data_IF_053356722838
#
_entry.id   IF_053356722838
#
_cell.length_a   1.000
_cell.length_b   1.000
_cell.length_c   1.000
_cell.angle_alpha   90.00
_cell.angle_beta   90.00
_cell.angle_gamma   90.00
#
_symmetry.space_group_name_H-M   'P 1'
#
loop_
_entity.id
_entity.type
_entity.pdbx_description
1 polymer ?
#
# COMPACT_ATOMS: atom_id res chain seq x y z
N UNK A 1 17.26 16.56 8.46
CA UNK A 1 18.31 15.92 7.40
C UNK A 1 17.98 15.15 6.40
N UNK A 2 18.01 15.26 4.88
CA UNK A 2 17.63 14.85 4.34
C UNK A 2 18.21 13.52 3.96
N UNK A 3 16.86 12.50 4.29
CA UNK A 3 17.26 11.08 4.03
C UNK A 3 17.44 10.70 3.11
N UNK A 4 18.63 9.84 2.71
CA UNK A 4 19.53 9.17 1.32
C UNK A 4 19.13 7.83 1.32
N UNK A 5 19.06 7.07 0.30
CA UNK A 5 19.25 5.75 0.15
C UNK A 5 20.89 5.51 -0.32
N UNK A 6 21.21 4.46 0.34
CA UNK A 6 22.89 4.44 -0.25
C UNK A 6 23.12 2.93 -0.37
N UNK A 7 23.38 2.82 -1.79
CA UNK A 7 22.97 1.65 -2.32
C UNK A 7 24.53 0.61 -2.05
N UNK A 8 25.83 1.64 -1.63
CA UNK A 8 26.70 1.20 -1.32
C UNK A 8 26.74 -0.07 0.16
N UNK A 9 25.93 0.37 0.75
CA UNK A 9 25.53 0.11 2.16
C UNK A 9 24.68 -1.46 2.48
N UNK A 10 23.97 -1.74 1.35
CA UNK A 10 23.52 -2.81 0.63
C UNK A 10 24.41 -4.11 1.07
N UNK A 11 24.23 -5.14 1.72
CA UNK A 11 25.36 -6.13 1.89
C UNK A 11 24.94 -7.45 0.85
N UNK A 12 25.69 -8.31 0.54
CA UNK A 12 25.21 -8.81 -0.46
C UNK A 12 23.91 -10.23 0.30
N UNK A 13 23.59 -10.21 1.64
CA UNK A 13 22.81 -11.00 1.82
C UNK A 13 21.39 -10.45 1.77
N UNK A 14 21.28 -8.89 1.99
CA UNK A 14 20.25 -7.90 1.78
C UNK A 14 19.80 -7.98 0.33
N UNK A 15 20.31 -8.32 -0.77
CA UNK A 15 20.51 -7.98 -1.96
C UNK A 15 19.82 -9.99 -2.73
N UNK A 16 20.10 -10.74 -1.65
CA UNK A 16 19.90 -12.28 -1.82
C UNK A 16 18.61 -12.56 -1.06
N UNK A 17 17.78 -11.37 0.16
CA UNK A 17 16.98 -11.85 0.86
C UNK A 17 16.11 -11.01 -0.49
N UNK A 18 16.32 -9.68 -0.86
CA UNK A 18 15.25 -9.45 -1.85
C UNK A 18 14.60 -9.91 -3.22
N UNK A 19 15.77 -10.71 -3.77
CA UNK A 19 15.13 -10.88 -5.02
C UNK A 19 14.60 -12.88 -4.60
N UNK A 20 14.86 -13.21 -3.35
CA UNK A 20 13.94 -14.95 -2.46
C UNK A 20 12.58 -13.70 -2.41
N UNK A 21 12.35 -12.72 -2.06
CA UNK A 21 11.30 -12.45 -1.62
C UNK A 21 10.44 -11.93 -2.63
N UNK A 22 10.61 -11.40 -3.74
CA UNK A 22 10.19 -10.42 -4.99
C UNK A 22 9.55 -11.79 -5.90
N UNK A 23 10.94 -12.89 -5.94
CA UNK A 23 10.23 -14.11 -6.93
C UNK A 23 9.49 -14.60 -6.40
N UNK A 24 9.21 -15.11 -4.89
CA UNK A 24 8.62 -15.81 -4.12
C UNK A 24 7.15 -15.21 -4.39
N UNK A 25 6.98 -13.92 -3.81
CA UNK A 25 5.93 -13.61 -3.92
C UNK A 25 5.24 -12.97 -5.29
N UNK A 26 6.10 -12.57 -6.28
CA UNK A 26 5.51 -12.64 -7.85
C UNK A 26 4.62 -13.71 -8.30
N UNK A 27 5.51 -14.95 -8.00
CA UNK A 27 4.75 -16.04 -8.56
C UNK A 27 3.79 -16.38 -7.70
N UNK A 28 3.83 -16.05 -6.34
CA UNK A 28 1.99 -16.54 -5.16
C UNK A 28 1.24 -15.57 -5.49
N UNK A 29 1.20 -14.76 -6.21
CA UNK A 29 -0.05 -13.35 -6.69
C UNK A 29 -0.37 -13.72 -7.95
N UNK A 30 0.39 -14.80 -8.69
CA UNK A 30 -0.13 -14.75 -10.36
C UNK A 30 -1.67 -16.03 -9.63
N UNK A 31 -3.23 -15.04 -10.81
CA UNK A 31 -4.14 -15.80 -10.82
C UNK A 31 -4.88 -15.27 -9.30
N UNK A 32 -4.35 -14.93 -8.51
CA UNK A 32 -4.79 -14.76 -7.29
C UNK A 32 -5.04 -12.65 -7.55
N UNK A 33 -4.03 -12.11 -7.47
CA UNK A 33 -4.14 -10.97 -7.49
C UNK A 33 -4.85 -9.77 -8.94
N UNK A 34 -5.05 -8.53 -7.88
CA UNK A 34 -5.55 -8.08 -9.30
C UNK A 34 -4.94 -7.50 -10.68
N UNK A 35 -5.38 -7.47 -11.89
CA UNK A 35 -4.76 -7.38 -13.27
C UNK A 35 -4.51 -5.25 -12.81
N UNK A 36 -4.73 -5.39 -12.47
CA UNK A 36 -4.37 -3.76 -12.05
C UNK A 36 -3.21 -3.57 -10.90
N UNK A 37 -2.93 -4.47 -9.97
CA UNK A 37 -1.82 -4.43 -9.68
C UNK A 37 -0.69 -5.22 -10.26
N UNK A 38 -1.21 -6.48 -11.04
CA UNK A 38 -0.30 -6.96 -11.62
C UNK A 38 0.72 -6.35 -13.18
N UNK A 39 -0.55 -5.14 -13.77
CA UNK A 39 -0.12 -4.88 -14.61
C UNK A 39 0.97 -3.47 -14.34
N UNK A 40 0.72 -2.98 -13.33
CA UNK A 40 1.70 -1.71 -12.44
C UNK A 40 2.82 -2.65 -12.47
N UNK A 41 2.61 -3.71 -11.92
CA UNK A 41 4.28 -4.15 -11.48
C UNK A 41 4.50 -4.68 -12.22
N UNK A 42 4.46 -5.02 -14.01
CA UNK A 42 5.20 -5.47 -14.72
C UNK A 42 5.19 -4.22 -15.83
N UNK A 43 4.88 -3.36 -15.56
CA UNK A 43 5.20 -1.79 -16.06
C UNK A 43 6.66 -1.15 -15.33
N UNK A 44 6.24 -1.28 -13.85
CA UNK A 44 7.62 -1.04 -13.29
C UNK A 44 8.49 -1.97 -12.91
N UNK A 45 8.95 -2.87 -14.12
CA UNK A 45 9.94 -3.85 -14.83
C UNK A 45 11.31 -3.82 -14.45
N UNK A 46 11.38 -2.48 -15.11
CA UNK A 46 13.00 -2.04 -15.20
C UNK A 46 13.44 -1.00 -13.46
N UNK A 47 12.53 -0.88 -12.79
CA UNK A 47 13.05 -0.23 -11.85
C UNK A 47 12.69 -0.93 -10.37
N UNK A 48 11.80 -1.41 -10.48
CA UNK A 48 11.41 -2.38 -9.25
C UNK A 48 11.84 -3.94 -9.77
N UNK A 49 13.23 -4.28 -9.94
CA UNK A 49 13.81 -5.28 -10.01
C UNK A 49 13.52 -6.57 -9.19
N UNK A 50 13.87 -7.93 -9.84
CA UNK A 50 14.46 -9.29 -8.89
C UNK A 50 15.44 -8.70 -8.49
N UNK A 51 16.89 -8.54 -9.51
CA UNK A 51 18.00 -8.88 -9.58
C UNK A 51 18.58 -7.66 -8.22
N UNK A 52 18.03 -6.60 -7.58
CA UNK A 52 18.65 -5.89 -7.20
C UNK A 52 17.72 -5.03 -6.07
N UNK A 53 18.04 -4.65 -5.02
CA UNK A 53 17.26 -3.58 -4.46
C UNK A 53 16.98 -2.56 -4.90
N UNK A 54 16.12 -1.99 -5.47
CA UNK A 54 15.45 -0.91 -6.19
C UNK A 54 16.12 0.33 -5.93
N UNK A 55 16.70 1.28 -6.84
CA UNK A 55 16.79 2.95 -6.72
C UNK A 55 15.29 3.57 -6.30
N UNK A 56 15.61 4.30 -5.01
CA UNK A 56 14.22 5.07 -4.66
C UNK A 56 13.87 5.92 -6.06
N UNK A 57 15.54 6.78 -6.18
CA UNK A 57 14.87 7.75 -6.99
C UNK A 57 14.64 7.55 -8.75
N UNK A 58 15.07 6.13 -9.17
CA UNK A 58 14.56 5.94 -10.54
C UNK A 58 12.88 5.36 -10.25
N UNK A 59 12.60 4.96 -9.00
CA UNK A 59 11.08 4.74 -9.16
C UNK A 59 9.92 6.19 -9.03
N UNK A 60 10.56 6.78 -8.34
CA UNK A 60 10.28 8.30 -8.11
C UNK A 60 9.81 8.91 -9.31
N UNK A 61 11.01 8.60 -10.26
CA UNK A 61 11.12 9.55 -11.39
C UNK A 61 10.30 8.82 -12.80
N UNK A 62 9.62 6.74 -12.73
CA UNK A 62 9.19 6.56 -12.94
C UNK A 62 7.82 6.81 -12.81
N UNK A 63 7.00 7.33 -11.54
CA UNK A 63 5.51 7.51 -10.90
C UNK A 63 5.83 8.67 -11.36
N UNK A 64 6.14 9.86 -11.14
CA UNK A 64 6.47 11.45 -11.65
C UNK A 64 6.36 11.42 -13.33
N UNK A 65 6.17 10.80 -14.18
CA UNK A 65 6.04 10.69 -15.34
C UNK A 65 4.66 10.21 -15.74
N UNK A 66 4.26 8.83 -14.75
CA UNK A 66 2.95 8.46 -14.98
C UNK A 66 2.20 9.08 -14.42
N UNK A 67 1.95 9.38 -13.09
CA UNK A 67 0.70 9.89 -12.83
C UNK A 67 0.70 11.54 -11.82
N UNK A 68 2.09 11.59 -11.86
CA UNK A 68 2.59 12.45 -10.78
C UNK A 68 2.84 12.90 -9.61
N UNK A 69 3.51 11.68 -8.89
CA UNK A 69 3.83 10.93 -7.94
C UNK A 69 5.22 11.26 -7.78
N UNK A 70 5.82 10.69 -6.33
CA UNK A 70 7.15 10.90 -6.47
C UNK A 70 7.40 9.72 -4.69
N UNK A 71 8.61 9.37 -4.50
CA UNK A 71 8.73 9.19 -2.84
C UNK A 71 9.32 9.81 -2.08
N UNK A 72 9.13 9.63 -0.67
CA UNK A 72 9.45 10.23 -0.21
C UNK A 72 10.76 9.40 1.06
N UNK A 73 12.01 9.28 1.35
CA UNK A 73 12.51 8.51 2.38
C UNK A 73 12.30 8.90 3.88
N UNK A 74 11.91 8.08 4.30
CA UNK A 74 11.52 8.16 6.18
C UNK A 74 11.91 7.38 7.16
N UNK A 75 12.34 7.63 7.88
CA UNK A 75 13.34 6.95 8.77
C UNK A 75 12.51 5.51 9.13
N UNK A 76 11.41 5.20 9.33
CA UNK A 76 10.64 4.21 9.36
C UNK A 76 9.17 4.86 9.17
N UNK A 77 8.29 4.04 10.65
CA UNK A 77 6.80 4.72 10.94
C UNK A 77 6.78 6.10 10.65
N UNK A 78 5.40 7.02 10.88
CA UNK A 78 5.77 7.99 10.36
C UNK A 78 4.54 8.53 10.90
N UNK A 79 4.44 9.58 11.80
CA UNK A 79 2.60 10.00 12.43
C UNK A 79 1.59 10.13 11.29
N UNK A 80 -0.02 9.17 11.26
CA UNK A 80 -0.61 9.87 10.57
C UNK A 80 -0.79 11.25 9.81
N UNK A 81 -0.75 12.26 10.78
CA UNK A 81 -0.49 13.62 10.21
C UNK A 81 0.25 13.63 9.41
N UNK A 82 1.97 13.39 9.65
CA UNK A 82 2.49 13.22 8.36
C UNK A 82 2.78 12.66 6.90
N UNK A 83 1.96 11.54 7.82
CA UNK A 83 1.30 10.73 6.44
C UNK A 83 0.42 11.03 5.27
N UNK A 84 -0.36 11.95 5.37
CA UNK A 84 -1.38 12.68 4.60
C UNK A 84 -0.78 13.83 4.30
N UNK A 85 0.24 14.40 5.08
CA UNK A 85 0.86 16.09 4.46
C UNK A 85 1.48 15.37 3.44
N UNK A 86 2.15 14.08 3.00
CA UNK A 86 2.76 13.34 2.17
C UNK A 86 1.86 12.99 1.18
N UNK A 87 0.87 12.51 1.64
CA UNK A 87 0.01 12.11 0.00
C UNK A 87 -0.63 13.09 -0.31
N UNK A 88 -0.95 14.08 0.50
CA UNK A 88 -1.22 15.47 -0.20
C UNK A 88 -0.48 16.53 -1.13
N UNK A 89 0.63 15.94 -1.00
CA UNK A 89 1.69 16.66 -1.73
C UNK A 89 2.07 15.52 -2.99
N UNK A 90 1.33 14.27 -3.25
CA UNK A 90 1.25 13.36 -4.32
C UNK A 90 3.13 12.69 -4.06
N UNK A 91 3.21 12.54 -2.53
CA UNK A 91 4.31 11.79 -1.85
C UNK A 91 3.88 10.22 -1.31
N UNK A 92 4.63 9.31 -1.81
CA UNK A 92 4.54 7.98 -0.88
C UNK A 92 5.50 7.99 -0.10
N UNK A 93 5.70 7.25 0.97
CA UNK A 93 7.32 7.08 1.90
C UNK A 93 7.51 6.13 2.10
N UNK A 94 8.80 5.50 2.16
CA UNK A 94 9.31 4.22 2.36
C UNK A 94 10.21 4.96 2.69
N UNK A 95 10.84 3.43 3.92
CA UNK A 95 12.00 3.02 4.31
C UNK A 95 13.22 2.80 3.22
N UNK A 96 14.47 2.45 3.65
CA UNK A 96 15.91 1.92 3.06
C UNK A 96 16.18 0.88 3.76
N UNK A 97 15.86 0.34 4.86
CA UNK A 97 15.88 -1.10 5.31
C UNK A 97 15.29 -2.50 4.38
N UNK A 98 15.94 -3.55 4.29
CA UNK A 98 15.59 -4.33 4.12
C UNK A 98 15.54 -5.69 5.45
N UNK A 99 14.17 -6.33 5.48
CA UNK A 99 14.40 -7.49 6.82
C UNK A 99 15.24 -8.63 6.43
N UNK A 100 15.54 -9.46 7.08
CA UNK A 100 16.97 -10.17 7.48
C UNK A 100 16.31 -11.28 6.70
N UNK A 101 16.75 -12.56 6.53
CA UNK A 101 16.45 -13.58 5.74
C UNK A 101 15.60 -14.32 7.06
N UNK A 102 15.74 -14.42 8.38
CA UNK A 102 15.11 -14.88 9.35
C UNK A 102 13.65 -14.10 9.40
N UNK A 103 13.37 -13.12 9.30
CA UNK A 103 12.04 -12.53 8.81
C UNK A 103 11.47 -12.74 7.58
N UNK A 104 11.72 -13.38 6.68
CA UNK A 104 11.05 -13.40 5.04
C UNK A 104 9.47 -14.09 5.42
N UNK A 105 8.95 -14.30 6.12
CA UNK A 105 7.62 -14.71 6.46
C UNK A 105 6.80 -13.79 7.10
N UNK A 106 7.52 -12.89 8.37
CA UNK A 106 6.55 -11.83 8.88
C UNK A 106 7.75 -11.01 9.77
N UNK A 107 7.25 -9.63 9.58
CA UNK A 107 8.02 -8.46 10.12
C UNK A 107 6.80 -7.77 10.83
N UNK A 108 7.40 -6.86 12.25
CA UNK A 108 6.13 -6.08 13.00
C UNK A 108 6.24 -4.94 12.00
N UNK A 109 7.30 -4.42 12.12
CA UNK A 109 7.56 -3.08 11.15
C UNK A 109 7.58 -3.26 9.56
N UNK A 110 6.79 -2.48 8.96
CA UNK A 110 7.29 -2.26 7.32
C UNK A 110 8.75 -1.55 6.88
N UNK A 111 8.94 -2.90 6.24
CA UNK A 111 10.50 -2.43 5.19
C UNK A 111 10.73 -1.79 4.02
N UNK A 112 11.31 -1.45 3.80
CA UNK A 112 11.73 -0.73 2.21
C UNK A 112 10.84 -2.41 1.01
N UNK A 113 10.43 -3.78 1.38
CA UNK A 113 9.83 -4.54 0.34
C UNK A 113 8.43 -4.30 0.35
N UNK A 114 8.20 -4.15 1.99
CA UNK A 114 6.85 -3.52 1.88
C UNK A 114 6.25 -2.31 1.01
N UNK A 115 7.02 -1.80 1.43
CA UNK A 115 6.93 -0.25 0.88
C UNK A 115 6.57 0.03 -0.73
N UNK A 116 7.75 -0.74 -1.35
CA UNK A 116 7.87 -0.78 -2.66
C UNK A 116 7.62 -1.59 -3.57
N UNK A 117 7.44 -2.79 -2.90
CA UNK A 117 6.66 -3.56 -3.54
C UNK A 117 5.17 -3.68 -3.50
N UNK A 118 4.78 -3.36 -2.29
CA UNK A 118 3.49 -3.74 -2.40
C UNK A 118 2.13 -2.37 -2.63
N UNK A 119 3.22 -1.31 -2.07
CA UNK A 119 2.18 0.44 -2.19
C UNK A 119 2.79 1.12 -3.67
N UNK A 120 3.91 0.82 -4.37
CA UNK A 120 4.15 1.64 -5.20
C UNK A 120 3.72 0.92 -6.38
N UNK A 121 3.63 -0.07 -6.95
CA UNK A 121 3.09 -0.13 -8.25
C UNK A 121 1.36 0.29 -8.59
N UNK A 122 0.33 -0.03 -7.68
CA UNK A 122 -0.72 0.73 -7.79
C UNK A 122 -0.87 2.31 -8.24
N UNK A 123 0.25 2.57 -7.22
CA UNK A 123 0.30 4.49 -7.62
C UNK A 123 0.70 4.52 -9.60
N UNK A 124 0.87 3.91 -10.05
CA UNK A 124 1.21 3.87 -11.50
C UNK A 124 -0.61 4.28 -12.61
N UNK A 125 -1.19 3.39 -11.46
CA UNK A 125 -3.22 3.63 -12.13
C UNK A 125 -3.22 4.91 -11.54
N UNK A 126 -3.80 5.26 -12.67
CA UNK A 126 -4.38 7.26 -12.01
C UNK A 126 -5.60 6.95 -11.12
N UNK A 127 -6.25 6.00 -11.72
CA UNK A 127 -7.80 5.91 -10.37
C UNK A 127 -7.21 5.72 -9.24
N UNK A 128 -6.57 4.94 -8.63
CA UNK A 128 -5.81 5.16 -7.27
C UNK A 128 -4.88 5.59 -7.10
N UNK A 129 -4.01 6.56 -7.50
CA UNK A 129 -3.34 8.07 -7.80
C UNK A 129 -3.48 9.22 -7.20
N UNK A 130 -5.25 9.14 -7.45
CA UNK A 130 -6.42 10.24 -7.63
C UNK A 130 -6.80 9.90 -6.35
N UNK A 131 -7.36 8.61 -6.21
CA UNK A 131 -7.96 8.02 -4.71
C UNK A 131 -7.00 8.61 -3.06
N UNK A 132 -5.47 8.31 -4.08
CA UNK A 132 -5.16 8.21 -2.58
C UNK A 132 -4.21 9.81 -2.26
N UNK A 133 -3.91 10.51 -3.20
CA UNK A 133 -4.34 12.31 -3.57
C UNK A 133 -5.19 12.13 -2.66
N UNK A 134 -6.13 12.59 -2.71
CA UNK A 134 -7.54 12.95 -2.56
C UNK A 134 -7.71 12.73 -0.49
N UNK A 135 -7.23 11.34 -0.48
CA UNK A 135 -7.53 10.74 0.64
C UNK A 135 -6.31 11.37 1.62
N UNK A 136 -5.18 11.54 1.33
CA UNK A 136 -4.01 12.97 1.86
C UNK A 136 -4.41 14.27 1.95
N UNK A 137 -5.17 14.79 0.70
CA UNK A 137 -5.95 16.18 1.00
C UNK A 137 -6.60 16.39 2.21
N UNK A 138 -7.84 15.41 2.22
CA UNK A 138 -9.23 14.95 3.94
C UNK A 138 -8.20 14.51 4.73
N UNK A 139 -7.30 13.55 4.80
CA UNK A 139 -6.86 13.69 6.17
C UNK A 139 -6.01 14.73 6.15
N UNK A 140 -5.20 15.52 5.47
CA UNK A 140 -4.19 16.51 6.17
C UNK A 140 -5.43 17.69 6.87
N UNK A 141 -6.41 17.97 6.04
CA UNK A 141 -7.44 18.87 6.31
C UNK A 141 -7.80 18.47 7.97
N UNK A 142 -8.28 16.96 8.13
CA UNK A 142 -8.72 17.32 9.15
C UNK A 142 -7.73 16.55 10.27
N UNK A 143 -6.65 15.91 10.22
CA UNK A 143 -5.57 16.09 11.37
C UNK A 143 -5.18 17.44 11.88
N UNK A 144 -4.98 18.43 10.88
CA UNK A 144 -4.68 19.94 11.20
C UNK A 144 -5.60 20.50 11.99
N UNK A 145 -7.00 20.01 12.16
CA UNK A 145 -7.91 20.76 12.68
C UNK A 145 -8.12 20.07 14.26
N UNK A 146 -7.41 18.97 14.58
CA UNK A 146 -7.34 18.59 15.63
C UNK A 146 -8.50 17.04 15.98
N UNK A 147 -9.33 16.90 14.63
CA UNK A 147 -10.41 15.32 14.78
C UNK A 147 -9.78 14.33 14.98
N UNK A 148 -8.99 13.60 15.94
CA UNK A 148 -8.32 12.71 16.57
C UNK A 148 -9.49 11.41 16.17
N UNK A 149 -10.71 11.56 16.00
CA UNK A 149 -11.83 10.84 15.73
C UNK A 149 -11.52 10.10 13.82
N UNK A 150 -11.74 10.94 13.54
CA UNK A 150 -11.79 11.10 12.24
C UNK A 150 -10.49 10.69 11.62
N UNK A 151 -9.38 11.10 12.05
CA UNK A 151 -8.30 10.56 11.77
C UNK A 151 -8.34 8.83 12.03
N UNK A 152 -8.30 8.28 12.96
CA UNK A 152 -8.49 7.23 12.99
C UNK A 152 -10.09 6.50 12.26
N UNK A 153 -10.86 7.06 11.80
CA UNK A 153 -11.78 6.45 11.03
C UNK A 153 -11.20 6.64 9.55
N UNK A 154 -10.39 7.34 8.79
CA UNK A 154 -9.50 7.20 8.06
C UNK A 154 -8.38 6.24 8.13
N UNK A 155 -7.71 5.98 9.46
CA UNK A 155 -6.58 4.97 9.14
C UNK A 155 -7.33 3.50 9.32
N UNK A 156 -8.61 3.69 9.43
CA UNK A 156 -9.13 2.03 9.21
C UNK A 156 -9.67 2.01 7.58
N UNK A 157 -10.01 3.14 7.06
CA UNK A 157 -10.56 3.01 5.21
C UNK A 157 -9.18 2.85 4.83
N UNK A 158 -7.97 3.00 5.23
CA UNK A 158 -6.72 2.75 4.87
C UNK A 158 -6.72 1.56 4.92
N UNK A 159 -6.46 0.88 6.33
CA UNK A 159 -6.24 -0.34 6.72
C UNK A 159 -6.65 -1.29 5.81
N UNK A 160 -8.16 -1.30 5.91
CA UNK A 160 -9.27 -2.50 4.87
C UNK A 160 -9.19 -2.15 3.66
N UNK A 161 -8.71 -0.98 2.99
CA UNK A 161 -8.94 -1.10 1.61
C UNK A 161 -7.14 -1.12 1.06
N UNK A 162 -6.46 -0.19 1.46
CA UNK A 162 -5.03 0.23 0.65
C UNK A 162 -3.75 -1.08 1.76
N UNK A 163 -3.96 -1.38 2.67
CA UNK A 163 -3.13 -2.69 3.46
C UNK A 163 -3.92 -3.97 2.98
N UNK A 164 -5.29 -4.40 3.25
CA UNK A 164 -6.10 -5.51 3.55
C UNK A 164 -7.29 -5.42 2.44
N UNK A 165 -7.22 -4.79 1.40
CA UNK A 165 -8.56 -4.79 0.29
C UNK A 165 -8.39 -5.64 -0.31
N UNK A 166 -9.60 -6.08 -1.00
CA UNK A 166 -9.66 -6.95 -2.08
C UNK A 166 -10.53 -6.15 -3.39
N UNK A 167 -10.60 -6.35 -4.57
CA UNK A 167 -11.10 -5.21 -5.61
C UNK A 167 -11.93 -6.53 -6.47
N UNK A 168 -13.12 -6.25 -7.13
CA UNK A 168 -13.97 -6.56 -7.84
C UNK A 168 -13.07 -6.52 -9.28
N UNK A 169 -12.86 -7.70 -10.09
CA UNK A 169 -12.39 -7.46 -11.40
C UNK A 169 -13.44 -8.84 -11.91
N UNK A 170 -13.82 -8.69 -13.41
CA UNK A 170 -14.41 -9.50 -14.07
C UNK A 170 -15.56 -10.33 -13.04
N UNK A 171 -16.09 -9.90 -12.41
CA UNK A 171 -17.17 -10.45 -11.63
C UNK A 171 -16.44 -11.51 -9.95
N UNK A 172 -15.32 -11.54 -9.99
CA UNK A 172 -14.67 -11.84 -9.10
C UNK A 172 -13.11 -11.03 -8.32
N UNK A 173 -13.30 -12.01 -6.96
CA UNK A 173 -12.86 -11.12 -6.09
C UNK A 173 -11.26 -11.27 -6.57
N UNK A 174 -10.57 -10.28 -6.39
CA UNK A 174 -8.84 -10.38 -6.84
C UNK A 174 -8.26 -9.41 -5.88
N UNK A 175 -6.79 -10.17 -5.34
CA UNK A 175 -6.55 -9.28 -4.36
C UNK A 175 -5.80 -8.10 -4.37
N UNK A 176 -5.80 -7.27 -3.48
CA UNK A 176 -5.25 -6.23 -4.01
C UNK A 176 -4.22 -5.00 -2.99
N UNK A 177 -4.79 -5.45 -1.81
CA UNK A 177 -4.33 -4.35 -0.61
C UNK A 177 -2.82 -4.85 -0.71
N UNK A 178 -1.50 -3.76 0.33
CA UNK A 178 -0.06 -3.87 -0.13
C UNK A 178 0.23 -4.96 0.95
N UNK A 179 -0.62 -4.71 2.27
CA UNK A 179 -0.06 -5.61 3.12
C UNK A 179 -0.28 -7.34 2.75
N UNK A 180 -1.11 -7.91 1.77
CA UNK A 180 -1.32 -8.57 1.01
C UNK A 180 -0.13 -9.05 0.31
N UNK A 181 -0.14 -8.12 -0.41
CA UNK A 181 0.63 -8.38 -1.92
C UNK A 181 2.03 -8.58 -1.18
N UNK A 182 2.65 -8.14 -0.47
CA UNK A 182 4.56 -8.09 0.27
C UNK A 182 4.49 -9.23 1.50
N UNK A 183 3.33 -9.95 1.74
CA UNK A 183 3.40 -11.14 2.57
C UNK A 183 2.67 -11.91 2.33
N UNK A 184 3.49 -13.33 1.92
CA UNK A 184 3.37 -14.72 1.68
C UNK A 184 2.05 -15.41 2.61
N UNK A 185 2.53 -15.74 3.83
CA UNK A 185 0.89 -15.78 4.73
C UNK A 185 0.03 -14.88 4.52
N UNK A 186 -0.04 -13.41 4.54
CA UNK A 186 -1.62 -12.67 4.37
C UNK A 186 -2.06 -13.12 2.80
N UNK A 187 -1.47 -13.19 2.23
CA UNK A 187 -1.80 -13.44 0.80
C UNK A 187 -2.63 -15.14 0.62
N UNK A 188 -2.06 -15.40 1.34
CA UNK A 188 -2.43 -17.65 1.59
C UNK A 188 -3.92 -17.40 2.31
N UNK A 189 -3.83 -16.86 3.58
CA UNK A 189 -4.80 -16.47 4.34
C UNK A 189 -5.82 -16.01 4.08
N UNK A 190 -5.52 -14.69 3.23
CA UNK A 190 -6.68 -13.44 2.78
C UNK A 190 -7.62 -14.32 1.35
N UNK A 191 -6.70 -15.31 0.32
CA UNK A 191 -7.47 -16.08 -0.23
C UNK A 191 -7.60 -16.96 0.03
N UNK A 192 -7.52 -17.74 1.16
CA UNK A 192 -8.96 -18.71 1.47
C UNK A 192 -10.11 -18.14 1.93
N UNK A 193 -10.20 -17.05 2.34
CA UNK A 193 -11.46 -16.19 2.81
C UNK A 193 -12.39 -15.81 2.10
N UNK A 194 -11.59 -15.50 0.45
CA UNK A 194 -12.09 -14.62 -0.47
C UNK A 194 -13.71 -14.93 -0.99
N UNK A 195 -14.11 -16.11 -0.49
CA UNK A 195 -15.83 -16.54 -0.36
C UNK A 195 -16.51 -15.65 1.03
N UNK A 196 -15.92 -15.44 1.95
CA UNK A 196 -16.49 -14.86 2.98
C UNK A 196 -16.47 -13.20 3.11
N UNK A 197 -15.89 -12.77 1.83
CA UNK A 197 -15.83 -11.35 1.80
C UNK A 197 -17.03 -10.48 2.22
N UNK A 198 -16.94 -9.23 2.63
CA UNK A 198 -18.27 -8.80 3.27
C UNK A 198 -17.82 -7.26 1.74
N UNK A 199 -18.57 -6.76 1.32
CA UNK A 199 -19.10 -5.92 0.21
C UNK A 199 -18.85 -4.39 1.10
N UNK A 200 -17.78 -3.52 -0.02
CA UNK A 200 -17.09 -2.93 1.11
C UNK A 200 -18.32 -1.41 1.21
N UNK A 201 -18.43 -1.28 2.61
CA UNK A 201 -19.31 0.24 2.61
C UNK A 201 -18.27 1.15 3.83
N UNK A 202 -17.97 2.23 3.20
CA UNK A 202 -17.04 3.23 3.58
C UNK A 202 -17.64 3.30 5.43
N UNK A 203 -19.13 3.84 5.80
CA UNK A 203 -19.12 4.13 6.91
C UNK A 203 -19.16 2.63 7.89
N UNK A 204 -18.90 1.52 7.50
CA UNK A 204 -19.03 -0.21 8.33
C UNK A 204 -17.40 -0.06 8.34
N UNK A 205 -16.63 0.23 7.55
CA UNK A 205 -15.59 0.02 7.39
C UNK A 205 -14.26 0.93 8.52
N UNK A 206 -15.07 2.34 8.18
CA UNK A 206 -14.68 3.89 8.98
C UNK A 206 -14.88 3.43 10.58
N UNK A 207 -16.37 2.44 10.73
CA UNK A 207 -16.21 2.26 11.91
C UNK A 207 -15.60 0.74 12.79
N UNK A 208 -15.34 0.10 12.19
CA UNK A 208 -14.49 -1.11 12.30
C UNK A 208 -12.90 -1.18 13.08
N UNK A 209 -12.75 -1.88 14.30
CA UNK A 209 -11.70 -1.58 14.46
C UNK A 209 -10.71 -2.37 14.04
N UNK A 210 -9.60 -2.41 13.79
CA UNK A 210 -8.50 -3.47 12.96
C UNK A 210 -7.72 -3.74 14.44
N UNK A 211 -6.56 -4.38 13.91
CA UNK A 211 -5.67 -4.89 15.09
C UNK A 211 -4.54 -5.64 13.88
N UNK A 212 -3.27 -4.28 13.96
CA UNK A 212 -1.84 -4.62 13.26
C UNK A 212 -1.25 -5.99 13.69
N UNK A 213 -0.97 -6.49 14.74
CA UNK A 213 -0.47 -6.97 15.10
C UNK A 213 -1.03 -8.75 15.32
N UNK A 214 -1.86 -9.32 13.72
CA UNK A 214 -2.40 -10.40 14.16
C UNK A 214 -2.55 -10.13 12.16
N UNK A 215 -2.14 -11.91 11.98
CA UNK A 215 -3.36 -11.93 10.34
C UNK A 215 -4.40 -11.39 10.23
N UNK A 216 -4.85 -11.10 9.70
CA UNK A 216 -6.56 -10.32 9.57
C UNK A 216 -7.41 -11.49 9.53
N UNK A 217 -8.64 -11.06 9.88
CA UNK A 217 -9.91 -12.00 10.11
C UNK A 217 -11.07 -11.40 9.27
N UNK A 218 -11.05 -10.54 8.51
CA UNK A 218 -11.95 -9.65 8.05
C UNK A 218 -11.39 -9.26 6.75
N UNK A 219 -12.19 -9.12 5.91
CA UNK A 219 -11.62 -8.35 4.56
C UNK A 219 -13.02 -7.92 4.33
N UNK A 220 -12.70 -7.07 3.46
CA UNK A 220 -13.77 -6.16 2.34
C UNK A 220 -13.48 -6.08 0.76
N UNK A 221 -14.56 -6.13 0.24
CA UNK A 221 -14.32 -6.24 -1.43
C UNK A 221 -14.87 -4.89 -2.32
N UNK A 222 -13.92 -4.46 -2.72
CA UNK A 222 -14.05 -2.65 -3.39
C UNK A 222 -14.71 -3.03 -4.43
N UNK A 223 -15.97 -2.47 -5.26
CA UNK A 223 -16.68 -2.56 -6.64
C UNK A 223 -15.61 -1.43 -7.45
N UNK A 224 -15.14 -0.32 -6.92
CA UNK A 224 -14.85 0.48 -7.74
C UNK A 224 -13.74 1.63 -7.24
N UNK A 225 -12.88 1.77 -7.53
CA UNK A 225 -12.17 3.04 -6.79
C UNK A 225 -12.76 3.98 -7.15
N UNK A 226 -12.92 4.79 -8.21
CA UNK A 226 -13.60 6.34 -8.26
C UNK A 226 -14.73 6.18 -7.85
N UNK A 227 -15.79 5.09 -7.54
CA UNK A 227 -16.91 4.93 -6.81
C UNK A 227 -16.49 5.28 -5.33
N UNK A 228 -15.46 4.64 -4.29
CA UNK A 228 -14.53 4.87 -2.92
C UNK A 228 -13.94 6.59 -2.90
N UNK A 229 -13.54 6.99 -3.69
CA UNK A 229 -13.21 8.31 -3.96
C UNK A 229 -14.34 9.54 -4.02
N UNK A 230 -15.53 9.59 -4.81
CA UNK A 230 -16.58 9.93 -4.42
C UNK A 230 -17.37 9.77 -2.59
N UNK A 231 -17.02 8.49 -2.61
CA UNK A 231 -18.10 8.10 -1.33
C UNK A 231 -17.29 8.41 -0.38
N UNK A 232 -15.43 9.21 -0.09
CA UNK A 232 -14.88 9.61 0.61
C UNK A 232 -15.04 11.54 0.11
N UNK A 233 -15.63 11.73 -0.76
CA UNK A 233 -15.88 13.55 -0.35
C UNK A 233 -17.17 13.58 -0.18
N UNK A 234 -18.13 12.50 -0.35
CA UNK A 234 -19.06 12.59 0.01
C UNK A 234 -19.63 12.57 1.47
N UNK A 235 -18.36 11.57 2.24
CA UNK A 235 -18.14 11.50 3.77
C UNK A 235 -17.37 12.84 4.54
N UNK A 236 -16.93 13.49 3.81
CA UNK A 236 -15.80 14.55 4.03
C UNK A 236 -16.61 15.58 4.33
N UNK A 237 -17.79 16.02 3.18
CA UNK A 237 -18.66 17.29 2.90
C UNK A 237 -19.17 17.45 4.33
N UNK A 238 -19.92 15.96 4.81
CA UNK A 238 -20.93 15.89 5.93
C UNK A 238 -20.60 16.27 7.43
N UNK A 239 -18.66 15.66 6.67
CA UNK A 239 -18.16 15.67 8.41
C UNK A 239 -17.84 16.94 8.79
N UNK A 240 -16.99 17.72 7.69
CA UNK A 240 -15.92 18.52 8.05
C UNK A 240 -16.86 19.84 7.28
#
# INVERSE_FOLDING_TARGET
MILTQKIEDYTQEQHTTWNFLYDRQKAHLQGKSSRLYLDTLEEMSETLTRTSIPMVGDMALQLKKATGWSIEIVPGLISPSEFFILLSKKQFCTSTWVRRKDQVDYIEEPDMFHDTFGHIPPLMNADFASFMHRFGEVGSAIANDGRDFQVTQLQRLYWFFVEFGFIREDGEAKLFGAGIMSSYGETSHAWELRNKLKVFNLEEVMSTPFRADVIQDKYYILESIPNLERDLNNWFERTY
#
